data_IF_224892531239
#
_entry.id   IF_224892531239
#
_cell.length_a   1.000
_cell.length_b   1.000
_cell.length_c   1.000
_cell.angle_alpha   90.00
_cell.angle_beta   90.00
_cell.angle_gamma   90.00
#
_symmetry.space_group_name_H-M   'P 1'
#
loop_
_entity.id
_entity.type
_entity.pdbx_description
1 polymer ?
#
# COMPACT_ATOMS: atom_id res chain seq x y z
N UNK A 1 -6.71 20.90 -1.11
CA UNK A 1 -6.36 19.62 -0.86
C UNK A 1 -4.72 20.26 -0.96
N UNK A 2 -3.93 20.21 -0.11
CA UNK A 2 -2.40 20.24 -0.26
C UNK A 2 -1.79 19.29 -1.19
N UNK A 3 -0.50 19.84 -1.32
CA UNK A 3 0.45 18.79 -2.33
C UNK A 3 0.22 17.22 -1.53
N UNK A 4 0.76 17.67 -0.28
CA UNK A 4 0.46 16.12 0.60
C UNK A 4 -0.49 15.26 0.35
N UNK A 5 -1.50 15.97 0.76
CA UNK A 5 -2.89 15.69 0.58
C UNK A 5 -3.14 14.66 -0.57
N UNK A 6 -2.84 15.42 -1.77
CA UNK A 6 -3.40 14.49 -3.07
C UNK A 6 -2.08 13.34 -3.39
N UNK A 7 -0.77 13.62 -2.82
CA UNK A 7 0.01 12.84 -3.12
C UNK A 7 -0.48 11.63 -2.09
N UNK A 8 -1.02 11.81 -0.94
CA UNK A 8 -1.46 10.66 -0.20
C UNK A 8 -2.68 9.92 -0.76
N UNK A 9 -3.66 10.60 -1.47
CA UNK A 9 -4.71 10.11 -2.24
C UNK A 9 -4.10 9.35 -3.32
N UNK A 10 -3.36 9.50 -4.18
CA UNK A 10 -2.46 8.98 -4.81
C UNK A 10 -1.78 7.89 -5.11
N UNK A 11 -1.24 7.78 -3.43
CA UNK A 11 -0.51 6.40 -3.06
C UNK A 11 -1.84 5.79 -2.46
N UNK A 12 -2.58 5.91 -2.05
CA UNK A 12 -3.83 4.85 -1.09
C UNK A 12 -4.06 4.31 -3.26
N UNK A 13 -4.89 4.78 -3.75
CA UNK A 13 -5.15 5.07 -5.53
C UNK A 13 -4.83 3.59 -5.75
N UNK A 14 -3.52 4.16 -6.14
CA UNK A 14 -2.67 3.35 -6.67
C UNK A 14 -1.99 1.87 -6.03
N UNK A 15 -1.94 2.05 -4.62
CA UNK A 15 -1.57 0.15 -3.77
C UNK A 15 -2.81 -0.17 -3.97
N UNK A 16 -3.76 0.13 -3.64
CA UNK A 16 -4.94 -0.46 -3.70
C UNK A 16 -5.22 -0.74 -5.24
N UNK A 17 -5.39 0.21 -6.38
CA UNK A 17 -5.67 -0.86 -7.73
C UNK A 17 -4.73 -1.93 -8.10
N UNK A 18 -3.34 -1.46 -7.75
CA UNK A 18 -2.26 -2.74 -8.09
C UNK A 18 -2.83 -3.85 -7.42
N UNK A 19 -2.55 -3.87 -5.86
CA UNK A 19 -2.87 -5.38 -5.30
C UNK A 19 -4.21 -5.55 -5.79
N UNK A 20 -5.18 -5.09 -6.02
CA UNK A 20 -6.21 -5.81 -6.48
C UNK A 20 -6.33 -6.43 -8.02
N UNK A 21 -5.82 -5.72 -8.84
CA UNK A 21 -4.81 -5.84 -10.14
C UNK A 21 -4.18 -7.87 -10.04
N UNK A 22 -3.23 -7.46 -8.72
CA UNK A 22 -2.65 -8.68 -8.17
C UNK A 22 -3.46 -10.29 -8.35
N UNK A 23 -4.46 -9.40 -7.45
CA UNK A 23 -5.51 -10.93 -7.22
C UNK A 23 -6.33 -11.20 -7.89
N UNK A 24 -6.82 -10.45 -8.94
CA UNK A 24 -7.46 -10.59 -10.27
C UNK A 24 -6.61 -11.93 -11.25
N UNK A 25 -5.24 -11.11 -11.56
CA UNK A 25 -4.51 -11.96 -12.02
C UNK A 25 -4.63 -13.37 -11.45
N UNK A 26 -4.05 -13.88 -9.72
CA UNK A 26 -3.61 -14.78 -9.43
C UNK A 26 -5.04 -15.93 -9.35
N UNK A 27 -6.45 -14.92 -9.00
CA UNK A 27 -7.33 -15.63 -9.53
C UNK A 27 -7.63 -16.41 -10.90
N UNK A 28 -7.28 -15.37 -11.50
CA UNK A 28 -7.40 -16.23 -12.84
C UNK A 28 -6.28 -17.40 -13.27
N UNK A 29 -5.35 -17.17 -13.15
CA UNK A 29 -4.25 -18.15 -13.19
C UNK A 29 -4.51 -19.53 -12.19
N UNK A 30 -5.63 -19.33 -11.08
CA UNK A 30 -5.59 -20.48 -10.74
C UNK A 30 -6.79 -21.73 -11.10
N UNK A 31 -7.93 -20.81 -11.95
CA UNK A 31 -8.64 -21.65 -12.81
C UNK A 31 -9.25 -22.56 -12.58
N UNK A 32 -9.90 -22.05 -11.22
CA UNK A 32 -10.90 -22.60 -10.11
C UNK A 32 -9.91 -24.23 -9.55
N UNK A 33 -8.68 -24.18 -10.16
CA UNK A 33 -7.89 -25.06 -9.28
C UNK A 33 -7.23 -25.01 -7.56
N UNK A 34 -6.51 -25.50 -7.05
CA UNK A 34 -5.52 -24.33 -5.63
C UNK A 34 -5.08 -23.38 -5.77
N UNK A 35 -5.77 -22.62 -4.79
CA UNK A 35 -4.74 -21.14 -5.28
C UNK A 35 -3.14 -21.66 -4.67
N UNK A 36 -3.21 -22.41 -3.73
CA UNK A 36 -1.81 -22.88 -2.97
C UNK A 36 -0.73 -23.32 -4.01
N UNK A 37 -1.26 -23.47 -5.33
CA UNK A 37 -0.35 -24.24 -6.36
C UNK A 37 -0.32 -23.36 -7.61
N UNK A 38 -0.53 -21.91 -7.96
CA UNK A 38 -0.89 -21.43 -8.37
C UNK A 38 0.44 -20.65 -8.69
N UNK A 39 1.36 -20.41 -9.98
CA UNK A 39 2.69 -19.69 -9.99
C UNK A 39 2.78 -18.45 -9.47
N UNK A 40 2.62 -17.95 -7.96
CA UNK A 40 2.02 -16.66 -8.40
C UNK A 40 3.54 -15.76 -8.06
N UNK A 41 4.43 -16.28 -8.10
CA UNK A 41 6.01 -15.53 -7.37
C UNK A 41 5.75 -14.25 -8.82
N UNK A 42 6.08 -14.45 -10.01
CA UNK A 42 6.26 -13.58 -10.74
C UNK A 42 5.55 -12.52 -11.25
N UNK A 43 3.68 -12.84 -11.06
CA UNK A 43 2.78 -11.79 -10.77
C UNK A 43 3.22 -11.07 -9.32
N UNK A 44 3.31 -11.69 -8.52
CA UNK A 44 3.70 -10.75 -7.06
C UNK A 44 4.59 -9.54 -7.42
N UNK A 45 6.06 -10.16 -7.94
CA UNK A 45 7.33 -9.27 -8.56
C UNK A 45 6.76 -8.56 -9.39
N UNK A 46 5.77 -7.97 -10.34
CA UNK A 46 5.41 -7.55 -11.19
C UNK A 46 4.51 -6.58 -10.44
N UNK A 47 3.57 -7.01 -9.65
CA UNK A 47 2.73 -6.03 -8.45
C UNK A 47 3.97 -4.69 -7.59
N UNK A 48 4.56 -5.31 -7.13
CA UNK A 48 5.77 -4.72 -6.22
C UNK A 48 6.15 -3.68 -6.91
N UNK A 49 6.87 -4.25 -8.32
CA UNK A 49 7.52 -3.53 -9.38
C UNK A 49 6.94 -2.12 -9.98
N UNK A 50 5.26 -2.59 -10.23
CA UNK A 50 4.90 -1.38 -10.88
C UNK A 50 3.92 -0.73 -9.67
N UNK A 51 4.05 -0.74 -8.35
CA UNK A 51 3.31 0.11 -7.10
C UNK A 51 4.33 0.34 -7.10
N UNK A 52 5.80 0.28 -6.88
CA UNK A 52 6.62 1.25 -6.60
C UNK A 52 6.78 2.34 -7.80
N UNK A 53 6.98 1.59 -9.13
CA UNK A 53 7.32 2.83 -10.12
C UNK A 53 6.12 3.66 -10.77
N UNK A 54 5.12 2.69 -10.42
CA UNK A 54 3.73 3.69 -10.56
C UNK A 54 3.50 4.71 -9.66
N UNK A 55 4.11 4.42 -8.55
CA UNK A 55 3.87 5.73 -7.47
C UNK A 55 5.16 7.11 -7.02
N UNK A 56 6.03 5.98 -8.35
CA UNK A 56 7.20 7.34 -8.60
C UNK A 56 6.43 8.14 -9.50
N UNK A 57 6.52 7.63 -11.05
CA UNK A 57 6.39 8.16 -11.88
C UNK A 57 4.73 8.90 -11.99
N UNK A 58 4.15 8.42 -10.83
CA UNK A 58 2.22 9.06 -10.79
C UNK A 58 2.87 10.66 -9.97
N UNK A 59 3.72 10.33 -8.79
CA UNK A 59 4.55 11.92 -8.17
C UNK A 59 4.79 12.66 -9.27
N UNK A 60 5.75 11.89 -10.33
CA UNK A 60 6.28 12.97 -11.13
C UNK A 60 5.28 13.59 -12.26
N UNK A 61 4.63 13.23 -12.57
CA UNK A 61 3.83 13.49 -13.52
C UNK A 61 2.96 14.68 -13.12
N UNK A 62 2.11 14.59 -11.62
CA UNK A 62 1.49 14.82 -10.82
C UNK A 62 1.86 16.32 -10.87
N UNK A 63 3.12 16.42 -10.54
CA UNK A 63 3.81 17.28 -10.61
C UNK A 63 4.08 18.63 -11.72
N UNK A 64 4.51 17.59 -12.85
CA UNK A 64 4.23 18.75 -14.30
C UNK A 64 3.02 18.87 -14.47
N UNK A 65 2.08 18.14 -14.22
CA UNK A 65 0.84 18.34 -15.15
C UNK A 65 0.08 19.70 -13.68
N UNK A 66 0.36 19.92 -12.80
CA UNK A 66 -0.26 20.28 -11.64
C UNK A 66 1.42 21.06 -10.70
N UNK A 67 2.08 21.78 -11.24
CA UNK A 67 2.92 22.19 -10.04
C UNK A 67 2.76 22.54 -8.73
N UNK A 68 3.00 22.17 -7.54
CA UNK A 68 2.41 22.69 -6.51
C UNK A 68 3.10 24.42 -6.19
N UNK A 69 2.65 25.31 -5.68
CA UNK A 69 2.86 27.07 -5.44
C UNK A 69 3.85 26.82 -4.65
N UNK A 70 4.24 26.07 -3.92
CA UNK A 70 5.02 26.20 -2.44
C UNK A 70 5.31 24.15 -2.15
N UNK A 71 6.85 24.21 -2.28
CA UNK A 71 7.16 22.86 -1.94
C UNK A 71 7.75 22.73 -0.24
N UNK A 72 7.44 23.85 0.40
CA UNK A 72 7.62 24.07 1.61
C UNK A 72 6.57 22.86 2.22
N UNK A 73 6.87 21.53 3.09
CA UNK A 73 6.53 20.98 3.88
C UNK A 73 5.81 21.84 5.35
N UNK A 74 4.87 21.99 5.56
CA UNK A 74 4.62 22.84 6.56
C UNK A 74 4.58 21.87 7.93
N UNK A 75 4.91 22.32 9.42
CA UNK A 75 4.59 21.92 10.60
C UNK A 75 3.39 20.62 10.77
N UNK A 76 2.61 21.21 9.98
CA UNK A 76 1.06 20.70 10.07
C UNK A 76 1.43 19.27 9.02
N UNK A 77 1.64 19.33 7.75
CA UNK A 77 2.11 18.61 7.23
C UNK A 77 3.50 16.99 7.92
N UNK A 78 3.99 17.63 8.35
CA UNK A 78 4.89 16.37 9.27
C UNK A 78 4.46 15.74 10.71
N UNK A 79 3.25 16.40 11.36
CA UNK A 79 2.44 16.04 12.02
C UNK A 79 1.45 15.17 11.32
N UNK A 80 0.85 15.25 10.61
CA UNK A 80 -0.12 14.57 9.72
C UNK A 80 0.64 13.10 8.91
N UNK A 81 1.88 13.24 8.95
CA UNK A 81 2.71 12.54 8.18
C UNK A 81 3.06 11.65 9.63
N UNK A 82 3.50 12.06 10.88
CA UNK A 82 3.82 11.24 11.68
C UNK A 82 3.09 10.31 12.36
N UNK A 83 1.77 10.84 12.71
CA UNK A 83 0.36 10.47 12.62
C UNK A 83 0.01 9.16 11.72
N UNK A 84 -0.20 9.49 10.56
CA UNK A 84 -0.07 8.30 9.65
C UNK A 84 0.69 7.51 9.60
N UNK A 85 2.24 7.10 10.04
CA UNK A 85 3.18 6.79 10.30
C UNK A 85 3.57 5.74 11.33
N UNK A 86 3.09 6.62 12.56
CA UNK A 86 2.78 6.03 13.91
C UNK A 86 1.49 4.65 13.96
N UNK A 87 0.39 5.13 13.42
CA UNK A 87 -1.00 4.11 13.30
C UNK A 87 -0.55 2.75 11.86
N UNK A 88 0.01 3.47 10.74
CA UNK A 88 0.46 2.57 10.23
C UNK A 88 1.38 1.51 10.60
N UNK A 89 2.38 1.82 11.33
CA UNK A 89 3.43 0.60 12.19
C UNK A 89 3.29 0.11 12.92
N UNK A 90 2.18 0.57 13.59
CA UNK A 90 1.11 -0.16 14.85
C UNK A 90 0.32 -1.20 14.04
N UNK A 91 -0.30 -1.20 12.58
CA UNK A 91 -1.51 -1.51 12.37
C UNK A 91 -0.57 -2.87 11.45
N UNK A 92 1.11 -2.44 10.75
CA UNK A 92 2.12 -3.78 9.96
C UNK A 92 2.25 -4.36 11.51
N UNK A 93 2.39 -3.78 12.81
CA UNK A 93 3.41 -5.36 13.86
C UNK A 93 2.52 -6.44 14.12
N UNK A 94 1.01 -5.74 13.86
CA UNK A 94 0.34 -6.60 14.34
C UNK A 94 -0.19 -7.88 13.37
N UNK A 95 0.35 -7.15 12.01
CA UNK A 95 -0.55 -8.59 10.59
C UNK A 95 0.75 -9.00 10.51
N UNK A 96 1.96 -8.40 10.65
CA UNK A 96 3.53 -8.98 10.91
C UNK A 96 3.32 -10.54 11.86
N UNK A 97 2.93 -10.47 12.71
CA UNK A 97 2.60 -11.12 14.04
C UNK A 97 1.70 -12.30 13.77
N UNK A 98 0.42 -11.89 12.99
CA UNK A 98 -0.25 -12.56 11.80
C UNK A 98 0.51 -13.57 11.01
N UNK A 99 1.66 -13.06 10.16
CA UNK A 99 2.15 -13.54 9.12
C UNK A 99 3.22 -14.68 10.32
N UNK A 100 4.06 -14.50 11.22
CA UNK A 100 4.93 -14.96 11.69
C UNK A 100 3.98 -16.27 12.12
N UNK A 101 2.59 -16.16 12.85
CA UNK A 101 2.34 -17.61 12.80
C UNK A 101 1.69 -18.08 11.67
N UNK A 102 1.32 -17.58 10.49
CA UNK A 102 1.15 -18.62 9.54
C UNK A 102 2.56 -19.47 9.24
N UNK A 103 3.97 -19.04 9.67
CA UNK A 103 5.33 -19.52 9.34
C UNK A 103 5.47 -20.37 10.16
N UNK A 104 5.00 -20.44 11.66
CA UNK A 104 5.01 -21.29 12.83
C UNK A 104 4.04 -22.59 12.59
N UNK A 105 3.02 -22.26 11.90
CA UNK A 105 2.67 -23.51 11.27
C UNK A 105 2.54 -24.22 9.94
N UNK A 106 3.91 -23.79 9.76
CA UNK A 106 4.66 -24.17 8.41
C UNK A 106 3.16 -24.40 7.14
N UNK A 107 2.81 -22.84 7.09
CA UNK A 107 1.53 -22.86 5.50
C UNK A 107 1.91 -22.81 4.55
N UNK A 108 1.61 -23.30 3.57
CA UNK A 108 1.80 -23.20 2.32
C UNK A 108 2.72 -21.69 1.91
N UNK A 109 3.59 -21.47 1.17
CA UNK A 109 4.58 -20.51 0.86
C UNK A 109 3.85 -19.29 -0.13
N UNK A 110 2.58 -19.90 -0.38
CA UNK A 110 1.71 -19.45 -1.10
C UNK A 110 0.52 -17.83 0.11
N UNK A 111 0.60 -18.59 0.89
CA UNK A 111 -0.57 -17.98 1.87
C UNK A 111 0.65 -17.06 3.05
N UNK A 112 2.06 -17.29 3.25
CA UNK A 112 2.69 -16.41 3.84
C UNK A 112 3.03 -15.23 2.67
N UNK A 113 3.46 -15.55 1.75
CA UNK A 113 3.58 -14.55 1.16
C UNK A 113 2.34 -13.83 0.35
N UNK A 114 1.61 -13.97 0.29
CA UNK A 114 0.46 -13.23 0.39
C UNK A 114 -0.01 -12.36 1.63
N UNK A 115 0.11 -13.18 1.99
CA UNK A 115 0.06 -12.56 3.36
C UNK A 115 0.31 -11.02 3.93
N UNK A 116 1.86 -11.41 3.57
CA UNK A 116 2.98 -10.52 4.00
C UNK A 116 2.85 -9.21 2.89
N UNK A 117 2.27 -9.39 1.69
CA UNK A 117 2.10 -8.00 0.66
C UNK A 117 0.89 -7.44 0.99
N UNK A 118 -0.22 -8.08 1.47
CA UNK A 118 -1.57 -7.65 2.24
C UNK A 118 -1.17 -6.93 3.03
N UNK A 119 -0.64 -7.09 4.05
CA UNK A 119 0.08 -6.79 5.35
C UNK A 119 0.23 -4.96 5.40
N UNK A 120 1.54 -5.06 4.24
CA UNK A 120 2.03 -3.91 3.76
C UNK A 120 0.91 -2.88 2.75
N UNK A 121 -0.40 -3.61 1.83
CA UNK A 121 -1.19 -2.99 1.66
C UNK A 121 -2.44 -2.63 2.54
N UNK A 122 -2.53 -3.16 3.55
CA UNK A 122 -3.32 -2.28 4.44
C UNK A 122 -2.86 -1.37 5.76
N UNK A 123 -1.58 -1.48 5.72
CA UNK A 123 -0.76 -0.63 6.42
C UNK A 123 -0.72 0.73 5.57
N UNK A 124 -0.47 0.66 4.09
CA UNK A 124 -0.74 1.58 3.39
C UNK A 124 -2.23 2.42 3.31
N UNK A 125 -3.28 1.74 3.54
CA UNK A 125 -4.51 1.61 3.56
C UNK A 125 -4.64 2.72 4.43
N UNK A 126 -4.39 2.35 6.03
CA UNK A 126 -4.77 3.13 7.36
C UNK A 126 -3.50 3.83 7.32
N UNK A 127 -2.54 3.71 6.71
CA UNK A 127 -1.88 5.54 7.06
C UNK A 127 -2.48 6.42 6.17
N UNK A 128 -2.74 6.18 5.03
CA UNK A 128 -3.53 7.06 4.03
C UNK A 128 -4.36 8.16 4.26
N UNK A 129 -5.46 6.48 5.04
CA UNK A 129 -6.84 6.88 5.27
C UNK A 129 -6.71 7.71 6.74
N UNK A 130 -5.65 7.47 7.71
CA UNK A 130 -5.55 8.61 9.07
C UNK A 130 -5.28 9.71 8.81
N UNK A 131 -3.91 9.97 7.68
CA UNK A 131 -3.31 11.40 7.00
C UNK A 131 -4.70 11.98 6.88
N UNK A 132 -5.53 11.72 5.70
CA UNK A 132 -6.52 11.93 5.12
C UNK A 132 -7.51 12.82 5.84
N UNK A 133 -7.94 11.96 6.94
CA UNK A 133 -8.99 12.27 8.29
C UNK A 133 -7.96 13.33 9.26
N UNK A 134 -7.06 13.34 9.38
CA UNK A 134 -6.15 14.46 9.70
C UNK A 134 -6.28 15.96 8.97
N UNK A 135 -5.98 15.81 8.25
CA UNK A 135 -6.14 16.65 6.74
C UNK A 135 -7.49 17.56 7.08
N UNK A 136 -8.99 16.63 6.82
CA UNK A 136 -10.15 17.16 7.07
C UNK A 136 -10.45 17.66 8.44
N UNK A 137 -9.87 17.33 9.37
CA UNK A 137 -9.72 17.40 10.97
C UNK A 137 -9.54 19.05 11.78
N UNK A 138 -8.13 19.33 10.55
CA UNK A 138 -7.45 20.45 10.56
C UNK A 138 -6.33 20.36 12.12
N UNK A 139 -6.01 19.26 12.11
CA UNK A 139 -4.87 18.89 12.49
C UNK A 139 -3.67 19.56 11.86
#
# INVERSE_FOLDING_TARGET
MSYEEKGTWAYLVTSVAVWLGYVVVVLRRADGGPLAEVAYVAPLLWAVGISIAANVVGRVLFEIVRPSESYRVDVRDREVARLGDYVGGLVLSVLVAGVLVLALVAAPHFWIANAIYAAFVVQVVVSSVVRLVAYRRGL
#
